data_IF_326300759640
#
_entry.id   IF_326300759640
#
_cell.length_a   1.000
_cell.length_b   1.000
_cell.length_c   1.000
_cell.angle_alpha   90.00
_cell.angle_beta   90.00
_cell.angle_gamma   90.00
#
_symmetry.space_group_name_H-M   'P 1'
#
loop_
_entity.id
_entity.type
_entity.pdbx_description
1 polymer ?
#
# COMPACT_ATOMS: atom_id res chain seq x y z
N UNK A 1 50.25 -5.05 -13.56
CA UNK A 1 50.36 -5.99 -11.61
C UNK A 1 50.01 -5.01 -10.98
N UNK A 2 48.82 -4.36 -10.86
CA UNK A 2 48.99 -3.54 -9.61
C UNK A 2 47.19 -3.62 -8.43
N UNK A 3 47.65 -3.86 -7.53
CA UNK A 3 47.32 -3.97 -5.92
C UNK A 3 45.82 -4.48 -5.68
N UNK A 4 46.48 -6.06 -5.66
CA UNK A 4 45.43 -6.25 -4.71
C UNK A 4 44.64 -5.67 -3.50
N UNK A 5 43.63 -4.27 -3.62
CA UNK A 5 43.22 -3.95 -2.69
C UNK A 5 42.77 -4.24 -1.55
N UNK A 6 43.61 -3.78 -0.09
CA UNK A 6 43.33 -4.04 0.94
C UNK A 6 42.08 -4.32 1.65
N UNK A 7 41.18 -5.51 1.25
CA UNK A 7 39.62 -5.63 1.38
C UNK A 7 39.23 -5.09 2.82
N UNK A 8 38.68 -4.17 3.47
CA UNK A 8 38.35 -3.69 4.54
C UNK A 8 38.10 -5.39 5.88
N UNK A 9 38.79 -4.51 6.58
CA UNK A 9 37.98 -6.16 7.68
C UNK A 9 36.57 -6.41 7.44
N UNK A 10 35.69 -5.21 7.54
CA UNK A 10 34.27 -5.50 7.41
C UNK A 10 34.15 -5.66 6.05
N UNK A 11 34.38 -5.41 5.30
CA UNK A 11 33.97 -6.00 3.40
C UNK A 11 34.65 -7.96 3.65
N UNK A 12 35.63 -7.73 4.09
CA UNK A 12 35.95 -9.56 4.42
C UNK A 12 34.83 -10.06 5.11
N UNK A 13 34.49 -9.85 6.31
CA UNK A 13 33.56 -10.34 7.03
C UNK A 13 31.75 -10.21 6.13
N UNK A 14 31.90 -9.54 5.23
CA UNK A 14 30.60 -9.45 4.70
C UNK A 14 30.37 -10.79 3.58
N UNK A 15 31.92 -10.65 2.67
CA UNK A 15 31.52 -11.38 2.18
C UNK A 15 31.78 -13.27 2.43
N UNK A 16 32.73 -13.35 3.90
CA UNK A 16 32.55 -14.81 4.09
C UNK A 16 30.81 -15.19 4.66
N UNK A 17 30.26 -14.08 5.14
CA UNK A 17 28.77 -14.12 5.37
C UNK A 17 28.02 -14.29 4.23
N UNK A 18 27.99 -13.71 3.04
CA UNK A 18 27.31 -13.98 1.81
C UNK A 18 27.96 -15.42 1.75
N UNK A 19 29.31 -15.79 1.18
CA UNK A 19 29.97 -17.73 1.46
C UNK A 19 28.69 -18.11 2.24
N UNK A 20 28.84 -18.20 3.25
CA UNK A 20 28.27 -19.07 4.44
C UNK A 20 26.85 -18.95 3.51
N UNK A 21 25.87 -17.53 3.39
CA UNK A 21 24.49 -18.27 3.03
C UNK A 21 24.33 -18.56 1.70
N UNK A 22 24.96 -18.55 0.48
CA UNK A 22 24.91 -18.94 -0.41
C UNK A 22 25.43 -20.86 0.11
N UNK A 23 26.50 -21.46 0.38
CA UNK A 23 26.50 -22.60 0.81
C UNK A 23 25.33 -23.55 1.97
N UNK A 24 24.29 -22.18 2.21
CA UNK A 24 23.24 -22.79 3.22
C UNK A 24 23.96 -23.27 4.68
N UNK A 25 24.70 -22.63 4.98
CA UNK A 25 25.32 -22.90 6.25
C UNK A 25 25.97 -21.73 7.49
N UNK A 26 24.45 -21.16 6.88
CA UNK A 26 24.35 -19.79 8.32
C UNK A 26 24.40 -20.32 9.67
N UNK A 27 25.30 -19.55 10.61
CA UNK A 27 25.96 -19.40 11.77
C UNK A 27 24.59 -19.03 12.83
N UNK A 28 24.18 -18.04 12.63
CA UNK A 28 22.86 -16.98 13.07
C UNK A 28 21.95 -18.01 13.34
N UNK A 29 21.19 -18.05 14.77
CA UNK A 29 20.25 -18.86 14.90
C UNK A 29 18.77 -18.61 13.94
N UNK A 30 18.62 -17.48 13.78
CA UNK A 30 17.66 -16.60 13.17
C UNK A 30 17.70 -17.42 11.62
N UNK A 31 18.82 -17.65 11.16
CA UNK A 31 19.04 -17.62 9.56
C UNK A 31 18.96 -19.58 9.61
N UNK A 32 19.46 -20.16 10.61
CA UNK A 32 18.93 -21.65 10.45
C UNK A 32 17.69 -21.92 10.70
N UNK A 33 16.64 -20.89 11.40
CA UNK A 33 15.63 -21.33 11.56
C UNK A 33 14.95 -20.99 9.99
N UNK A 34 15.16 -20.16 9.61
CA UNK A 34 14.44 -19.79 8.23
C UNK A 34 15.02 -20.71 7.48
N UNK A 35 16.27 -20.93 7.27
CA UNK A 35 16.71 -21.55 6.48
C UNK A 35 15.96 -23.44 6.52
N UNK A 36 15.90 -23.98 7.94
CA UNK A 36 14.84 -25.11 8.17
C UNK A 36 13.98 -25.04 7.37
N UNK A 37 13.27 -23.89 6.99
CA UNK A 37 11.61 -23.48 6.80
C UNK A 37 11.33 -23.21 5.27
N UNK A 38 12.81 -23.43 4.72
CA UNK A 38 12.75 -22.95 3.14
C UNK A 38 12.44 -22.00 2.90
N UNK A 39 12.51 -20.60 3.34
CA UNK A 39 12.27 -19.15 3.52
C UNK A 39 13.39 -18.03 3.89
N UNK A 40 14.59 -18.54 3.65
CA UNK A 40 16.01 -18.11 3.46
C UNK A 40 16.25 -17.39 2.22
N UNK A 41 16.27 -15.63 2.04
CA UNK A 41 16.54 -14.81 1.68
C UNK A 41 17.89 -14.29 1.51
N UNK A 42 18.82 -14.33 0.53
CA UNK A 42 20.08 -13.12 0.36
C UNK A 42 20.13 -12.15 0.22
N UNK A 43 19.27 -11.30 1.25
CA UNK A 43 19.29 -9.94 1.13
C UNK A 43 20.74 -8.94 2.42
N UNK A 44 20.50 -8.24 1.98
CA UNK A 44 21.90 -7.09 2.71
C UNK A 44 21.58 -7.59 4.06
N UNK A 45 19.92 -7.19 4.28
CA UNK A 45 20.02 -6.86 6.17
C UNK A 45 20.06 -8.55 6.58
N UNK A 46 20.33 -9.97 5.87
CA UNK A 46 20.48 -11.41 6.80
C UNK A 46 22.02 -11.39 6.33
N UNK A 47 22.48 -10.94 5.40
CA UNK A 47 24.40 -10.59 5.00
C UNK A 47 24.73 -10.08 6.07
N UNK A 48 24.31 -9.10 6.71
CA UNK A 48 24.96 -7.54 7.91
C UNK A 48 24.36 -8.92 9.07
N UNK A 49 23.26 -9.04 9.43
CA UNK A 49 23.44 -10.32 10.78
C UNK A 49 23.92 -11.31 10.62
N UNK A 50 24.10 -11.89 9.95
CA UNK A 50 25.35 -13.16 9.63
C UNK A 50 26.80 -13.08 10.32
N UNK A 51 26.58 -11.56 9.60
CA UNK A 51 28.40 -10.93 9.82
C UNK A 51 28.58 -10.72 11.00
N UNK A 52 27.11 -10.41 11.97
CA UNK A 52 27.30 -9.93 12.92
C UNK A 52 27.17 -8.27 13.10
N UNK A 53 27.32 -8.06 12.19
CA UNK A 53 27.66 -6.06 12.13
C UNK A 53 25.84 -5.61 11.93
N UNK A 54 25.99 -4.54 12.13
CA UNK A 54 24.60 -3.57 12.58
C UNK A 54 23.75 -2.84 11.06
N UNK A 55 23.00 -3.49 11.13
CA UNK A 55 22.20 -2.90 9.54
C UNK A 55 22.42 -1.83 9.23
N UNK A 56 22.49 -1.63 8.23
CA UNK A 56 23.43 -0.31 6.99
C UNK A 56 24.95 -0.32 7.37
N UNK A 57 26.00 -1.52 7.57
CA UNK A 57 27.06 -1.70 7.47
C UNK A 57 27.34 -2.36 6.39
N UNK A 58 26.68 -2.52 5.40
CA UNK A 58 27.12 -2.56 3.94
C UNK A 58 26.76 -1.36 2.97
N UNK A 59 26.54 -0.26 3.39
CA UNK A 59 25.98 1.08 2.71
C UNK A 59 27.24 1.78 2.12
N UNK A 60 28.19 1.59 2.74
CA UNK A 60 29.93 1.83 2.12
C UNK A 60 30.44 1.30 1.24
N UNK A 61 29.75 -0.17 0.95
CA UNK A 61 30.32 -1.11 0.07
C UNK A 61 29.29 -1.16 -1.41
N UNK A 62 29.44 -0.51 -1.98
CA UNK A 62 28.51 -0.82 -2.88
C UNK A 62 28.84 -1.68 -4.29
N UNK A 63 29.88 -2.01 -4.16
CA UNK A 63 30.60 -4.05 -4.64
C UNK A 63 30.43 -5.04 -4.35
N UNK A 64 29.86 -4.92 -2.78
CA UNK A 64 29.33 -5.72 -2.02
C UNK A 64 28.33 -6.20 -2.10
N UNK A 65 27.25 -4.93 -1.70
CA UNK A 65 25.92 -4.99 -2.28
C UNK A 65 25.86 -5.93 -3.64
N UNK A 66 26.64 -5.49 -4.98
CA UNK A 66 25.91 -6.41 -6.27
C UNK A 66 26.09 -7.30 -5.97
N UNK A 67 27.50 -7.94 -5.36
CA UNK A 67 27.62 -9.24 -5.18
C UNK A 67 26.28 -10.06 -4.62
N UNK A 68 25.60 -9.25 -3.26
CA UNK A 68 24.67 -9.65 -2.45
C UNK A 68 23.58 -10.14 -3.28
N UNK A 69 23.08 -9.30 -4.03
CA UNK A 69 22.14 -8.94 -4.97
C UNK A 69 22.47 -10.30 -6.27
N UNK A 70 23.59 -10.04 -7.07
CA UNK A 70 23.48 -11.43 -7.70
C UNK A 70 23.90 -12.93 -7.35
N UNK A 71 24.19 -13.11 -6.06
CA UNK A 71 23.51 -14.23 -5.44
C UNK A 71 22.27 -14.82 -4.95
N UNK A 72 21.21 -13.77 -4.70
CA UNK A 72 19.94 -14.15 -4.78
C UNK A 72 19.18 -14.32 -5.91
N UNK A 73 19.82 -13.52 -6.94
CA UNK A 73 19.06 -13.49 -8.72
C UNK A 73 19.82 -15.08 -9.04
N UNK A 74 21.05 -15.74 -8.52
CA UNK A 74 21.37 -16.89 -9.05
C UNK A 74 20.81 -17.88 -8.40
N UNK A 75 20.32 -17.55 -6.94
CA UNK A 75 19.69 -18.69 -6.36
C UNK A 75 18.19 -18.48 -6.80
N UNK A 76 17.77 -17.52 -7.05
CA UNK A 76 15.86 -17.45 -7.83
C UNK A 76 16.02 -17.93 -9.07
N UNK A 77 16.85 -17.78 -10.28
CA UNK A 77 17.02 -17.16 -11.13
C UNK A 77 17.92 -18.51 -12.03
N UNK A 78 19.08 -19.11 -11.35
CA UNK A 78 20.28 -20.20 -11.56
C UNK A 78 21.09 -19.09 -12.40
N UNK A 79 22.32 -19.65 -12.61
CA UNK A 79 23.38 -19.04 -13.13
C UNK A 79 23.51 -18.42 -14.33
N UNK A 80 23.04 -17.18 -14.66
CA UNK A 80 22.44 -16.81 -16.07
C UNK A 80 24.12 -16.97 -16.95
N UNK A 81 24.24 -17.07 -17.78
CA UNK A 81 25.15 -17.08 -18.46
C UNK A 81 25.72 -16.12 -19.72
N UNK A 82 24.43 -15.19 -19.40
CA UNK A 82 24.43 -13.89 -20.82
C UNK A 82 24.48 -12.86 -20.06
N UNK A 83 25.44 -11.63 -20.36
CA UNK A 83 25.89 -10.59 -18.88
C UNK A 83 24.44 -9.61 -19.61
N UNK A 84 24.56 -9.16 -18.62
CA UNK A 84 23.16 -8.15 -18.14
C UNK A 84 22.84 -6.81 -19.56
N UNK A 85 24.43 -6.71 -20.23
CA UNK A 85 24.57 -5.57 -21.34
C UNK A 85 23.80 -6.34 -22.45
N UNK A 86 24.40 -7.32 -22.48
CA UNK A 86 23.11 -8.69 -24.17
C UNK A 86 21.51 -8.44 -23.80
N UNK A 87 21.46 -8.72 -22.22
CA UNK A 87 20.11 -8.85 -21.86
C UNK A 87 19.14 -7.19 -21.83
N UNK A 88 19.86 -5.98 -21.82
CA UNK A 88 19.28 -5.11 -22.12
C UNK A 88 19.40 -4.83 -23.77
N UNK A 89 20.35 -5.07 -24.24
CA UNK A 89 19.68 -4.93 -25.58
C UNK A 89 19.05 -5.37 -26.14
N UNK A 90 18.40 -6.68 -26.00
CA UNK A 90 17.63 -7.59 -26.26
C UNK A 90 16.18 -6.57 -26.56
N UNK A 91 15.79 -7.04 -27.83
CA UNK A 91 14.42 -6.69 -27.97
C UNK A 91 13.16 -6.75 -27.18
N UNK A 92 13.23 -7.81 -26.89
CA UNK A 92 12.11 -8.23 -25.40
C UNK A 92 12.44 -7.29 -24.32
N UNK A 93 13.53 -7.02 -23.99
CA UNK A 93 14.06 -6.03 -22.81
C UNK A 93 13.57 -4.60 -22.87
N UNK A 94 13.94 -4.01 -24.26
CA UNK A 94 13.69 -3.06 -24.77
C UNK A 94 12.21 -2.80 -24.80
N UNK A 95 11.20 -3.51 -25.44
CA UNK A 95 10.18 -3.46 -25.72
C UNK A 95 9.05 -3.52 -23.91
N UNK A 96 9.70 -4.50 -23.05
CA UNK A 96 8.70 -4.87 -21.89
C UNK A 96 9.12 -3.20 -21.03
N UNK A 97 10.87 -2.54 -21.05
CA UNK A 97 10.42 -1.35 -20.49
C UNK A 97 9.91 -0.29 -21.44
N UNK A 98 9.50 0.39 -22.71
CA UNK A 98 8.93 0.70 -23.32
C UNK A 98 7.34 0.63 -22.78
N UNK A 99 6.85 -0.53 -22.59
CA UNK A 99 6.13 -0.58 -22.30
C UNK A 99 5.49 -0.36 -20.58
N UNK A 100 6.68 -0.86 -20.27
CA UNK A 100 6.22 -0.45 -18.54
C UNK A 100 6.45 0.94 -18.28
N UNK A 101 6.98 2.04 -19.16
CA UNK A 101 7.14 3.52 -18.94
C UNK A 101 5.82 4.29 -19.61
N UNK A 102 5.20 3.93 -20.61
CA UNK A 102 3.57 4.00 -20.99
C UNK A 102 3.14 3.47 -19.92
N UNK A 103 2.96 2.24 -18.97
CA UNK A 103 2.03 2.09 -18.07
C UNK A 103 1.96 2.78 -16.57
N UNK A 104 3.46 3.27 -16.53
CA UNK A 104 3.76 4.53 -15.20
C UNK A 104 2.93 5.58 -15.51
N UNK A 105 3.21 6.03 -16.89
CA UNK A 105 2.62 7.21 -17.43
C UNK A 105 0.82 7.15 -17.04
N UNK A 106 0.27 6.27 -17.81
CA UNK A 106 -0.84 6.30 -17.51
C UNK A 106 -1.37 6.19 -16.32
N UNK A 107 -0.77 5.21 -15.32
CA UNK A 107 -1.48 4.89 -13.64
C UNK A 107 -1.56 6.85 -13.60
N UNK A 108 -0.33 7.54 -13.57
CA UNK A 108 0.31 8.92 -13.25
C UNK A 108 -1.38 9.23 -13.63
N UNK A 109 -1.72 9.38 -14.81
CA UNK A 109 -2.81 10.34 -15.49
C UNK A 109 -4.16 9.35 -14.64
N UNK A 110 -4.14 8.59 -14.56
CA UNK A 110 -5.38 8.00 -13.62
C UNK A 110 -5.49 8.15 -12.42
N UNK A 111 -4.14 8.31 -11.60
CA UNK A 111 -4.61 9.05 -10.30
C UNK A 111 -4.54 10.23 -9.90
N UNK A 112 -4.02 11.44 -11.20
CA UNK A 112 -4.57 12.42 -11.30
C UNK A 112 -6.18 13.14 -11.58
N UNK A 113 -6.69 12.01 -12.55
CA UNK A 113 -8.47 12.17 -12.34
C UNK A 113 -9.35 11.54 -11.62
N UNK A 114 -8.19 10.37 -10.43
CA UNK A 114 -9.41 9.86 -9.28
C UNK A 114 -9.52 11.22 -8.18
N UNK A 115 -8.13 11.56 -7.73
CA UNK A 115 -8.00 12.80 -7.19
C UNK A 115 -8.52 13.80 -6.85
N UNK A 116 -8.97 14.00 -8.64
CA UNK A 116 -10.00 15.44 -9.25
C UNK A 116 -11.71 15.11 -9.17
N UNK A 117 -11.81 13.60 -9.14
CA UNK A 117 -13.11 12.90 -8.84
C UNK A 117 -13.73 12.76 -7.57
N UNK A 118 -12.79 12.43 -6.59
CA UNK A 118 -12.94 12.65 -5.29
C UNK A 118 -13.18 14.18 -4.82
N UNK A 119 -12.51 14.89 -5.06
CA UNK A 119 -12.71 16.35 -4.86
C UNK A 119 -14.43 16.84 -5.25
N UNK A 120 -14.52 17.02 -6.38
CA UNK A 120 -15.61 17.32 -7.07
C UNK A 120 -17.19 16.44 -6.21
N UNK A 121 -16.48 14.97 -5.74
CA UNK A 121 -17.46 14.42 -5.29
C UNK A 121 -17.42 14.90 -3.51
N UNK A 122 -16.44 15.14 -3.21
CA UNK A 122 -16.44 16.03 -1.91
C UNK A 122 -17.60 17.23 -2.00
N UNK A 123 -17.46 17.87 -3.17
CA UNK A 123 -18.30 18.87 -3.14
C UNK A 123 -19.76 18.93 -3.38
N UNK A 124 -19.80 18.17 -4.21
CA UNK A 124 -21.21 17.74 -4.24
C UNK A 124 -22.20 16.77 -2.88
N UNK A 125 -21.04 16.71 -2.26
CA UNK A 125 -21.39 16.01 -0.75
C UNK A 125 -21.62 17.34 0.29
N UNK A 126 -21.07 18.18 0.08
CA UNK A 126 -21.56 19.25 0.82
C UNK A 126 -22.74 20.18 0.40
N UNK A 127 -22.38 19.93 -1.04
CA UNK A 127 -23.90 20.93 -1.08
C UNK A 127 -25.10 20.22 -1.08
N UNK A 128 -25.40 18.83 -1.40
CA UNK A 128 -26.23 17.73 -1.27
C UNK A 128 -26.61 18.08 0.31
N UNK A 129 -25.80 18.11 1.15
CA UNK A 129 -26.19 18.04 3.26
C UNK A 129 -26.44 19.61 3.22
N UNK A 130 -26.33 20.90 2.76
CA UNK A 130 -26.70 22.06 2.61
C UNK A 130 -28.08 22.21 1.88
N UNK A 131 -28.54 21.46 0.89
CA UNK A 131 -29.73 21.74 0.19
C UNK A 131 -30.90 21.02 1.34
N UNK A 132 -29.95 19.93 2.01
CA UNK A 132 -30.64 18.82 3.02
C UNK A 132 -31.94 19.68 3.73
N UNK A 133 -30.25 20.38 4.60
CA UNK A 133 -30.50 21.61 5.49
C UNK A 133 -31.27 22.86 5.08
N UNK A 134 -31.37 23.26 4.46
CA UNK A 134 -32.30 24.24 3.60
C UNK A 134 -34.28 23.98 3.36
N UNK A 135 -33.81 22.24 2.66
CA UNK A 135 -35.31 22.00 2.74
C UNK A 135 -35.59 21.59 4.00
N UNK A 136 -34.99 21.28 4.90
CA UNK A 136 -35.67 21.23 6.45
C UNK A 136 -35.78 21.98 6.96
N UNK A 137 -35.33 23.29 7.01
CA UNK A 137 -35.81 24.43 7.53
C UNK A 137 -36.97 25.12 6.79
N UNK A 138 -37.20 24.89 5.54
CA UNK A 138 -38.29 25.45 5.00
C UNK A 138 -39.53 24.56 5.13
N UNK A 139 -39.63 23.24 5.24
CA UNK A 139 -40.16 22.39 5.94
C UNK A 139 -40.87 22.86 7.37
N UNK A 140 -39.79 22.89 8.26
CA UNK A 140 -40.17 23.30 9.78
C UNK A 140 -40.60 24.55 9.50
N UNK A 141 -40.27 25.68 8.70
CA UNK A 141 -40.80 27.55 8.80
C UNK A 141 -42.48 27.04 7.75
N UNK A 142 -42.55 26.20 7.07
CA UNK A 142 -44.06 25.81 6.64
C UNK A 142 -44.69 25.67 7.56
N UNK A 143 -44.49 24.30 8.12
CA UNK A 143 -44.99 23.25 9.49
C UNK A 143 -45.43 24.55 10.61
N UNK A 144 -44.74 25.41 11.55
CA UNK A 144 -44.74 26.49 12.04
C UNK A 144 -46.22 27.10 11.84
N UNK A 145 -46.20 27.58 10.46
CA UNK A 145 -47.22 28.49 9.57
C UNK A 145 -48.59 27.86 9.45
N UNK A 146 -48.57 26.34 9.57
CA UNK A 146 -50.20 26.14 9.33
C UNK A 146 -50.49 26.41 10.24
N UNK A 147 -52.38 26.36 10.32
CA UNK A 147 -53.28 26.70 11.38
C UNK A 147 -53.15 25.36 11.96
N UNK A 148 -53.40 25.51 13.27
CA UNK A 148 -53.25 24.28 14.52
C UNK A 148 -54.10 22.83 14.07
N UNK A 149 -55.59 23.62 13.46
CA UNK A 149 -56.11 22.68 12.93
C UNK A 149 -55.66 21.43 11.88
N UNK A 150 -54.83 22.03 11.26
CA UNK A 150 -54.37 21.23 10.07
C UNK A 150 -52.99 20.92 10.25
N UNK A 151 -52.76 20.83 11.41
CA UNK A 151 -50.82 20.46 11.95
C UNK A 151 -51.53 18.78 12.33
N UNK A 152 -52.90 18.74 12.87
CA UNK A 152 -53.39 17.11 13.08
C UNK A 152 -53.73 16.31 12.26
N UNK A 153 -53.74 16.40 10.89
CA UNK A 153 -54.11 15.75 9.94
C UNK A 153 -52.81 14.30 9.11
N UNK A 154 -51.42 14.88 9.63
CA UNK A 154 -50.67 13.56 9.24
C UNK A 154 -50.47 12.50 9.95
N UNK A 155 -50.78 12.49 11.34
CA UNK A 155 -50.97 11.70 12.32
C UNK A 155 -52.11 10.39 11.86
N UNK A 156 -52.78 10.84 11.37
CA UNK A 156 -54.20 9.82 11.17
C UNK A 156 -53.91 8.98 9.36
N UNK A 157 -52.74 9.37 8.55
CA UNK A 157 -52.31 8.73 7.43
C UNK A 157 -51.52 7.47 7.86
N UNK A 158 -50.80 7.36 9.26
CA UNK A 158 -50.08 6.12 9.28
C UNK A 158 -51.05 5.36 9.50
N UNK A 159 -51.99 5.75 10.94
CA UNK A 159 -52.91 5.10 12.00
C UNK A 159 -53.86 4.25 10.96
N UNK A 160 -54.58 4.46 9.87
CA UNK A 160 -55.65 3.79 9.32
C UNK A 160 -54.60 2.92 8.25
N UNK A 161 -53.74 2.94 7.63
CA UNK A 161 -53.11 2.16 6.60
C UNK A 161 -52.15 0.96 7.58
N UNK A 162 -51.32 1.09 8.80
CA UNK A 162 -51.28 0.02 9.67
C UNK A 162 -51.14 -0.08 10.68
N UNK A 163 -52.45 0.08 11.22
CA UNK A 163 -52.56 -0.05 12.29
C UNK A 163 -51.79 -0.75 13.54
N UNK A 164 -51.00 0.48 13.94
CA UNK A 164 -49.96 0.37 15.06
C UNK A 164 -49.36 1.75 15.27
N UNK A 165 -49.97 1.74 16.30
CA UNK A 165 -49.50 3.25 17.29
C UNK A 165 -47.73 3.18 17.72
N UNK A 166 -46.84 3.22 16.88
CA UNK A 166 -45.59 3.57 16.68
C UNK A 166 -45.02 4.81 16.63
N UNK A 167 -45.58 6.00 18.22
CA UNK A 167 -44.59 7.07 18.61
C UNK A 167 -43.83 7.30 17.38
N UNK A 168 -44.29 8.51 17.06
CA UNK A 168 -42.79 9.61 16.23
C UNK A 168 -41.71 9.81 16.89
N UNK A 169 -41.58 9.31 18.69
CA UNK A 169 -40.72 9.59 19.74
C UNK A 169 -39.87 8.62 19.27
N UNK A 170 -39.90 6.97 18.68
CA UNK A 170 -39.22 5.77 18.61
C UNK A 170 -38.20 6.44 17.38
N UNK A 171 -38.66 6.69 16.17
CA UNK A 171 -38.38 7.18 14.78
C UNK A 171 -36.91 8.34 15.12
N UNK A 172 -37.29 9.29 16.14
CA UNK A 172 -35.95 10.17 16.72
C UNK A 172 -35.38 9.55 17.22
N UNK A 173 -35.80 8.80 18.29
CA UNK A 173 -34.42 7.22 18.74
C UNK A 173 -33.82 6.96 18.03
N UNK A 174 -34.38 6.15 17.26
CA UNK A 174 -33.70 5.31 15.91
C UNK A 174 -32.71 6.17 15.43
N UNK A 175 -32.71 7.41 14.94
CA UNK A 175 -32.40 7.88 13.64
C UNK A 175 -30.97 8.42 14.53
N UNK A 176 -30.91 8.81 16.13
CA UNK A 176 -30.09 9.41 16.74
C UNK A 176 -29.97 10.88 16.19
N UNK A 177 -31.27 12.04 15.47
CA UNK A 177 -31.42 13.09 15.64
C UNK A 177 -31.91 13.80 16.72
N UNK A 178 -31.08 14.86 17.47
CA UNK A 178 -31.55 14.97 18.78
C UNK A 178 -32.35 16.24 17.98
#
# INVERSE_FOLDING_TARGET
MTDKAELSSTERQLRDALARLVHQKPINRELKQKLKANKLKIVVSNVEKEAGLSNGSARRYPETKALIESAEANRVHGVSNVSDTVVRGHPLHIKAKEDLDKAKKEIKKLKREIEKKEEKLGDYKKRLKSQAVRMHQMTVAMWEHMPEECKHIELMIDVETTGATGNVLEFKKREKLD
#
